data_IF_082411036604
#
_entry.id   IF_082411036604
#
_cell.length_a   1.000
_cell.length_b   1.000
_cell.length_c   1.000
_cell.angle_alpha   90.00
_cell.angle_beta   90.00
_cell.angle_gamma   90.00
#
_symmetry.space_group_name_H-M   'P 1'
#
loop_
_entity.id
_entity.type
_entity.pdbx_description
1 polymer ?
#
# COMPACT_ATOMS: atom_id res chain seq x y z
N UNK A 1 12.85 -18.00 6.50
CA UNK A 1 12.30 -18.21 8.04
C UNK A 1 11.80 -16.70 8.11
N UNK A 2 10.91 -16.34 8.76
CA UNK A 2 10.65 -14.88 9.00
C UNK A 2 9.21 -15.13 9.65
N UNK A 3 9.00 -15.78 11.09
CA UNK A 3 8.13 -15.72 12.03
C UNK A 3 8.76 -14.22 13.13
N UNK A 4 7.98 -13.35 12.35
CA UNK A 4 7.84 -12.00 13.90
C UNK A 4 6.53 -11.54 13.77
N UNK A 5 5.90 -12.43 14.38
CA UNK A 5 4.23 -11.83 14.76
C UNK A 5 4.18 -11.44 16.41
N UNK A 6 5.34 -11.13 16.82
CA UNK A 6 5.71 -9.73 17.80
C UNK A 6 6.24 -9.13 17.06
N UNK A 7 5.97 -8.10 17.04
CA UNK A 7 6.33 -6.81 16.86
C UNK A 7 7.66 -6.38 18.09
N UNK A 8 8.36 -6.15 18.05
CA UNK A 8 8.90 -5.97 19.36
C UNK A 8 8.27 -4.94 20.40
N UNK A 9 7.05 -5.21 21.25
CA UNK A 9 6.69 -4.41 21.82
C UNK A 9 7.73 -4.67 23.19
N UNK A 10 8.06 -3.79 23.62
CA UNK A 10 9.34 -3.70 25.09
C UNK A 10 8.16 -4.06 25.96
N UNK A 11 7.24 -4.10 25.98
CA UNK A 11 6.17 -4.48 27.20
C UNK A 11 5.31 -5.52 26.87
N UNK A 12 5.34 -6.87 26.54
CA UNK A 12 5.36 -8.20 26.83
C UNK A 12 5.23 -8.80 28.39
N UNK A 13 4.99 -8.76 29.32
CA UNK A 13 4.72 -8.76 30.81
C UNK A 13 3.64 -9.83 30.89
N UNK A 14 4.53 -11.23 31.02
CA UNK A 14 3.64 -12.45 32.10
C UNK A 14 4.25 -12.28 33.12
N UNK A 15 3.34 -11.70 33.66
CA UNK A 15 3.14 -11.79 34.72
C UNK A 15 2.21 -12.88 36.03
N UNK A 16 3.36 -13.34 36.31
CA UNK A 16 2.51 -15.06 37.04
C UNK A 16 3.11 -16.61 36.45
N UNK A 17 2.63 -17.32 37.36
CA UNK A 17 3.37 -18.78 37.51
C UNK A 17 2.24 -19.52 36.44
N UNK A 18 2.48 -20.26 35.43
CA UNK A 18 1.57 -21.21 35.26
C UNK A 18 1.62 -22.10 35.73
N UNK A 19 -0.09 -22.65 36.17
CA UNK A 19 -0.93 -23.70 36.98
C UNK A 19 -1.12 -24.58 35.84
N UNK A 20 -0.59 -25.95 36.59
CA UNK A 20 -1.26 -27.08 36.21
C UNK A 20 -2.96 -27.12 36.13
N UNK A 21 -3.25 -27.68 35.07
CA UNK A 21 -5.40 -27.63 34.80
C UNK A 21 -5.12 -29.25 34.92
N UNK A 22 -5.98 -29.85 35.90
CA UNK A 22 -6.15 -31.17 35.65
C UNK A 22 -7.52 -31.50 35.25
N UNK A 23 -7.55 -32.07 33.89
CA UNK A 23 -9.47 -32.00 33.29
C UNK A 23 -10.01 -33.24 34.01
N UNK A 24 -11.12 -33.25 34.48
CA UNK A 24 -11.78 -34.39 35.00
C UNK A 24 -11.42 -35.91 34.56
N UNK A 25 -11.69 -35.63 32.98
CA UNK A 25 -12.23 -36.56 32.18
C UNK A 25 -11.23 -36.86 30.81
N UNK A 26 -9.66 -36.31 30.72
CA UNK A 26 -9.06 -36.10 29.83
C UNK A 26 -7.72 -36.79 30.68
N UNK A 27 -7.45 -37.59 29.98
CA UNK A 27 -6.23 -38.44 29.97
C UNK A 27 -5.18 -38.06 29.31
N UNK A 28 -4.03 -37.02 29.43
CA UNK A 28 -3.21 -37.00 28.24
C UNK A 28 -1.60 -37.62 28.96
N UNK A 29 -0.98 -37.50 27.76
CA UNK A 29 -0.18 -38.64 27.78
C UNK A 29 1.35 -38.41 28.58
N UNK A 30 2.04 -38.97 29.75
CA UNK A 30 3.15 -37.81 30.36
C UNK A 30 4.25 -36.95 29.64
N UNK A 31 4.00 -36.54 28.18
CA UNK A 31 4.79 -35.53 27.58
C UNK A 31 4.01 -34.16 27.64
N UNK A 32 2.94 -34.41 27.95
CA UNK A 32 1.73 -33.01 27.89
C UNK A 32 0.93 -32.81 28.96
N UNK A 33 1.05 -31.40 29.38
CA UNK A 33 0.41 -31.46 30.70
C UNK A 33 -0.40 -29.63 29.96
N UNK A 34 -1.60 -29.49 30.25
CA UNK A 34 -2.49 -28.38 30.43
C UNK A 34 -2.02 -27.52 31.37
N UNK A 35 -1.58 -26.50 31.06
CA UNK A 35 -0.99 -25.15 32.01
C UNK A 35 -2.11 -23.94 31.78
N UNK A 36 -2.71 -23.45 32.72
CA UNK A 36 -3.12 -22.11 32.61
C UNK A 36 -2.16 -21.06 32.82
N UNK A 37 -1.96 -20.23 31.56
CA UNK A 37 -1.07 -19.31 31.55
C UNK A 37 -1.78 -17.57 32.12
N UNK A 38 -0.96 -17.19 32.93
CA UNK A 38 -1.36 -15.65 33.60
C UNK A 38 -2.10 -14.60 32.16
N UNK A 39 -3.16 -14.32 32.60
CA UNK A 39 -3.11 -13.16 31.45
C UNK A 39 -2.01 -12.17 30.78
N UNK A 40 -1.73 -12.73 29.12
CA UNK A 40 -0.97 -11.63 28.32
C UNK A 40 -2.06 -10.40 28.25
N UNK A 41 -1.00 -9.40 28.60
CA UNK A 41 -0.80 -8.00 28.66
C UNK A 41 0.01 -7.98 27.44
N UNK A 42 -0.93 -7.44 26.58
CA UNK A 42 -0.25 -7.10 25.01
C UNK A 42 -0.17 -5.14 25.31
N UNK A 43 0.99 -4.68 24.88
CA UNK A 43 1.79 -3.24 24.39
C UNK A 43 0.41 -2.31 23.50
N UNK A 44 0.15 -1.42 23.68
CA UNK A 44 -0.47 -0.01 22.85
C UNK A 44 -0.35 -0.43 20.99
N UNK A 45 0.89 -0.98 20.60
CA UNK A 45 0.90 -1.72 19.23
C UNK A 45 0.51 -3.06 19.20
N UNK A 46 0.72 -3.80 19.80
CA UNK A 46 0.10 -5.13 19.42
C UNK A 46 -1.22 -4.95 19.54
N UNK A 47 -2.16 -4.52 21.08
CA UNK A 47 -3.12 -3.68 20.75
C UNK A 47 -3.78 -3.00 19.84
N UNK A 48 -3.21 -2.20 18.97
CA UNK A 48 -4.18 -1.85 17.85
C UNK A 48 -3.98 -2.63 16.69
N UNK A 49 -2.85 -3.58 16.65
CA UNK A 49 -2.22 -4.60 15.43
C UNK A 49 -3.77 -5.36 15.31
N UNK A 50 -4.28 -6.40 17.11
CA UNK A 50 -5.24 -7.25 16.82
C UNK A 50 -6.79 -6.36 16.87
N UNK A 51 -7.04 -4.96 17.01
CA UNK A 51 -8.43 -4.36 16.84
C UNK A 51 -8.60 -3.99 15.58
N UNK A 52 -7.49 -3.70 14.63
CA UNK A 52 -7.46 -3.05 12.66
C UNK A 52 -7.67 -4.46 12.05
N UNK A 53 -8.78 -4.39 11.31
CA UNK A 53 -9.00 -5.84 10.60
C UNK A 53 -7.33 -5.49 9.59
N UNK A 54 -7.63 -6.94 9.08
CA UNK A 54 -6.17 -7.74 8.66
C UNK A 54 -6.71 -7.50 6.75
N UNK A 55 -8.00 -7.25 6.37
CA UNK A 55 -8.00 -6.98 5.11
C UNK A 55 -8.75 -5.54 4.77
N UNK A 56 -8.38 -4.04 5.56
CA UNK A 56 -8.47 -3.17 5.79
C UNK A 56 -7.87 -2.35 5.11
N UNK A 57 -6.65 -2.83 4.18
CA UNK A 57 -5.97 -1.96 3.03
C UNK A 57 -6.18 -3.03 1.23
N UNK A 58 -7.24 -4.17 1.26
CA UNK A 58 -6.67 -4.82 0.81
C UNK A 58 -7.38 -4.18 -0.91
N UNK A 59 -8.43 -3.43 -0.47
CA UNK A 59 -9.46 -2.98 -1.41
C UNK A 59 -10.03 -1.52 -0.88
N UNK A 60 -8.81 -0.55 -1.64
CA UNK A 60 -9.11 0.89 -0.99
C UNK A 60 -10.41 1.78 -1.82
N UNK A 61 -11.46 1.75 -1.15
CA UNK A 61 -12.76 2.66 -1.54
C UNK A 61 -13.07 3.90 -0.46
N UNK A 62 -14.11 4.14 -0.72
CA UNK A 62 -15.24 5.19 -0.01
C UNK A 62 -15.00 5.02 1.41
N UNK A 63 -15.78 3.54 1.40
CA UNK A 63 -15.84 2.37 2.91
C UNK A 63 -14.66 2.48 3.89
N UNK A 64 -13.47 1.76 2.89
CA UNK A 64 -12.53 1.58 3.67
C UNK A 64 -12.26 2.76 4.21
N UNK A 65 -12.07 3.91 3.21
CA UNK A 65 -11.26 5.17 4.34
C UNK A 65 -11.70 5.87 4.93
N UNK A 66 -12.76 5.84 5.47
CA UNK A 66 -13.85 6.34 6.81
C UNK A 66 -13.29 5.57 7.59
N UNK A 67 -13.01 4.17 7.21
CA UNK A 67 -12.88 3.15 8.68
C UNK A 67 -11.25 3.47 8.81
N UNK A 68 -10.52 3.75 7.88
CA UNK A 68 -9.24 3.83 8.11
C UNK A 68 -8.66 5.18 9.06
N UNK A 69 -9.88 6.40 8.77
CA UNK A 69 -10.02 7.50 9.53
C UNK A 69 -10.24 6.85 10.74
N UNK A 70 -11.43 6.50 10.92
CA UNK A 70 -12.02 6.28 12.88
C UNK A 70 -10.96 5.50 13.15
N UNK A 71 -10.36 4.31 12.27
CA UNK A 71 -9.40 3.52 13.15
C UNK A 71 -7.84 4.36 13.98
N UNK A 72 -7.33 5.31 12.83
CA UNK A 72 -6.28 5.76 13.29
C UNK A 72 -6.61 7.30 14.18
N UNK A 73 -8.19 7.24 14.28
CA UNK A 73 -8.50 8.09 15.81
C UNK A 73 -8.63 7.22 17.02
N UNK A 74 -8.72 6.10 16.91
CA UNK A 74 -8.81 4.83 17.97
C UNK A 74 -8.09 5.16 18.08
N UNK A 75 -6.58 4.49 17.39
CA UNK A 75 -5.12 4.64 17.53
C UNK A 75 -4.26 5.29 16.76
N UNK A 76 -3.98 6.40 17.61
CA UNK A 76 -3.18 8.10 16.92
C UNK A 76 -2.06 7.34 16.99
N UNK A 77 -1.58 6.28 17.64
CA UNK A 77 0.18 5.91 17.87
C UNK A 77 0.55 5.03 17.07
N UNK A 78 -0.35 4.16 16.39
CA UNK A 78 -0.64 2.85 15.43
C UNK A 78 1.03 3.02 14.56
N UNK A 79 1.79 2.21 14.82
CA UNK A 79 3.04 2.18 13.67
C UNK A 79 2.27 1.45 12.37
N UNK A 80 1.25 0.05 13.09
CA UNK A 80 0.93 -0.87 11.97
C UNK A 80 -0.28 0.10 11.26
N UNK A 81 -0.80 1.35 11.49
CA UNK A 81 -1.62 1.62 10.54
C UNK A 81 -0.77 2.82 10.18
N UNK A 82 0.58 3.39 10.22
CA UNK A 82 0.97 4.23 9.70
C UNK A 82 2.07 3.30 8.57
N UNK A 83 2.28 2.66 8.70
CA UNK A 83 2.96 1.55 7.30
C UNK A 83 2.06 1.33 6.38
N UNK A 84 1.04 0.89 7.09
CA UNK A 84 -0.14 0.12 5.41
C UNK A 84 -0.82 1.21 4.61
N UNK A 85 -0.71 2.71 5.21
CA UNK A 85 -1.13 3.69 4.76
C UNK A 85 0.17 4.53 3.94
N UNK A 86 1.44 4.06 4.60
CA UNK A 86 2.46 4.28 3.05
C UNK A 86 2.74 3.33 2.70
N UNK A 87 2.55 1.78 2.25
CA UNK A 87 2.29 1.11 1.57
C UNK A 87 1.50 1.31 0.76
N UNK A 88 0.41 2.11 0.62
CA UNK A 88 -0.60 2.02 -0.08
C UNK A 88 -0.79 3.36 -0.11
N UNK A 89 0.42 4.03 -0.13
CA UNK A 89 -0.17 5.86 -0.39
C UNK A 89 -0.23 6.22 -1.75
N UNK A 90 -0.55 5.60 -2.59
CA UNK A 90 -0.73 5.86 -3.92
C UNK A 90 -1.90 5.39 -4.36
N UNK A 91 -3.11 4.88 -3.16
CA UNK A 91 -4.49 4.57 -3.13
C UNK A 91 -4.88 5.62 -2.81
N UNK A 92 -4.57 6.81 -2.19
CA UNK A 92 -5.03 7.48 -1.84
C UNK A 92 -4.74 9.09 -2.05
N UNK A 93 -5.71 10.12 -2.18
CA UNK A 93 -5.42 11.35 -2.36
C UNK A 93 -4.63 12.10 -1.78
N UNK A 94 -3.66 13.31 -2.15
CA UNK A 94 -2.78 14.09 -1.34
C UNK A 94 -3.30 14.42 0.07
N UNK A 95 -4.76 15.48 0.20
CA UNK A 95 -5.92 15.59 0.97
C UNK A 95 -6.23 14.54 1.80
N UNK A 96 -6.50 13.35 1.41
CA UNK A 96 -6.97 11.86 2.88
C UNK A 96 -5.73 12.09 3.64
N UNK A 97 -3.90 11.28 2.98
CA UNK A 97 -2.97 11.16 3.65
C UNK A 97 -2.62 12.29 4.26
N UNK A 98 -2.81 13.95 4.14
CA UNK A 98 -2.22 14.60 5.14
C UNK A 98 -3.79 15.01 6.06
N UNK A 99 -4.89 14.76 5.54
CA UNK A 99 -5.96 14.43 7.01
C UNK A 99 -5.61 13.16 8.03
N UNK A 100 -5.36 12.23 7.38
CA UNK A 100 -4.58 10.83 7.76
C UNK A 100 -3.70 11.54 8.88
N UNK A 101 -2.60 12.09 8.40
CA UNK A 101 -1.13 12.41 8.98
C UNK A 101 -1.49 13.45 10.37
N UNK A 102 -2.51 13.98 9.80
CA UNK A 102 -2.90 15.26 11.46
C UNK A 102 -3.61 14.39 12.88
N UNK A 103 -4.08 13.35 12.39
CA UNK A 103 -4.66 12.72 13.37
C UNK A 103 -3.85 11.49 14.33
N UNK A 104 -2.78 11.44 13.25
CA UNK A 104 -1.56 10.28 14.70
C UNK A 104 -0.84 11.39 15.67
N UNK A 105 -0.58 10.58 16.77
CA UNK A 105 -0.03 11.25 17.77
C UNK A 105 0.98 10.95 18.91
N UNK A 106 1.80 11.58 19.29
CA UNK A 106 3.05 11.25 20.21
C UNK A 106 4.52 10.62 19.19
N UNK A 107 5.14 10.08 20.06
CA UNK A 107 6.57 9.71 19.21
C UNK A 107 6.46 9.19 17.63
N UNK A 108 5.20 8.56 17.15
CA UNK A 108 5.30 8.41 16.02
C UNK A 108 5.17 9.45 14.64
N UNK A 109 4.99 10.70 15.39
CA UNK A 109 5.25 12.05 14.28
C UNK A 109 6.53 12.25 14.34
N UNK A 110 7.85 11.60 15.40
CA UNK A 110 9.01 11.44 15.17
C UNK A 110 9.63 10.90 14.43
N UNK A 111 8.68 9.59 13.90
CA UNK A 111 9.54 8.53 13.18
C UNK A 111 9.88 8.91 11.82
N UNK A 112 11.05 8.52 11.62
CA UNK A 112 11.32 8.56 9.89
C UNK A 112 10.20 7.95 8.66
N UNK A 113 9.55 7.45 8.83
CA UNK A 113 8.40 6.44 8.38
C UNK A 113 7.56 7.55 8.56
N UNK A 114 6.86 8.40 9.24
CA UNK A 114 6.01 9.88 9.10
C UNK A 114 6.71 10.66 8.86
N UNK A 115 7.91 11.00 8.47
CA UNK A 115 8.59 11.58 8.30
C UNK A 115 8.42 11.87 6.59
N UNK A 116 8.68 10.67 6.15
CA UNK A 116 9.12 10.35 4.44
C UNK A 116 7.73 9.96 4.19
N UNK A 117 6.87 9.45 4.58
CA UNK A 117 5.40 10.06 3.97
C UNK A 117 4.76 11.22 4.14
N UNK A 118 5.31 12.48 5.00
CA UNK A 118 4.83 13.69 5.00
C UNK A 118 5.35 14.51 3.77
N UNK A 119 6.67 14.28 3.79
CA UNK A 119 7.65 14.84 2.45
C UNK A 119 7.40 14.14 1.30
N UNK A 120 7.21 13.46 1.73
CA UNK A 120 6.27 12.63 -0.21
C UNK A 120 4.42 12.95 -0.27
N UNK A 121 4.09 13.18 0.40
CA UNK A 121 2.39 13.50 0.61
C UNK A 121 2.39 15.50 -0.09
N UNK A 122 3.61 16.03 0.95
CA UNK A 122 4.16 17.87 0.36
C UNK A 122 4.32 17.77 -1.21
N UNK A 123 5.09 16.93 -1.87
CA UNK A 123 6.04 16.60 -3.20
C UNK A 123 4.92 16.95 -3.92
N UNK A 124 3.60 16.02 -3.92
CA UNK A 124 2.31 15.58 -4.94
C UNK A 124 1.09 17.18 -4.81
N UNK A 125 1.52 17.92 -3.15
CA UNK A 125 0.67 19.26 -3.69
C UNK A 125 1.07 19.91 -4.06
N UNK A 126 2.66 20.34 -4.51
CA UNK A 126 3.52 21.29 -5.31
C UNK A 126 3.40 20.88 -6.56
N UNK A 127 3.29 19.73 -7.14
CA UNK A 127 3.38 19.29 -8.46
C UNK A 127 2.07 19.43 -9.63
N UNK A 128 1.37 20.45 -8.79
CA UNK A 128 0.35 20.69 -9.77
C UNK A 128 0.72 21.06 -11.09
N UNK A 129 1.82 21.51 -11.68
CA UNK A 129 2.46 21.50 -12.89
C UNK A 129 2.76 19.92 -13.27
N UNK A 130 2.90 18.99 -13.11
CA UNK A 130 3.20 17.52 -13.82
C UNK A 130 3.64 18.10 -15.08
N UNK A 131 4.63 17.84 -15.29
CA UNK A 131 5.23 17.75 -16.76
C UNK A 131 5.82 16.27 -17.01
N UNK A 132 4.45 16.22 -18.33
CA UNK A 132 4.34 14.42 -18.07
C UNK A 132 6.04 14.48 -19.42
N UNK A 133 6.95 13.06 -19.07
CA UNK A 133 8.08 13.45 -19.53
C UNK A 133 7.67 12.99 -21.18
N UNK A 134 8.68 13.76 -21.83
CA UNK A 134 8.88 12.93 -23.36
C UNK A 134 9.02 11.46 -23.62
N UNK A 135 8.08 10.56 -24.31
CA UNK A 135 8.40 9.72 -24.57
C UNK A 135 8.72 9.52 -25.82
N UNK A 136 9.89 8.68 -25.94
CA UNK A 136 10.80 8.02 -27.40
C UNK A 136 10.23 6.71 -27.72
N UNK A 137 10.02 6.74 -29.09
CA UNK A 137 9.41 5.47 -29.87
C UNK A 137 10.49 4.84 -29.84
N UNK A 138 10.42 3.06 -30.36
CA UNK A 138 11.14 2.60 -30.91
C UNK A 138 12.31 3.19 -32.03
N UNK A 139 12.02 4.04 -32.51
CA UNK A 139 12.46 4.54 -33.72
C UNK A 139 13.48 6.29 -33.45
N UNK A 140 13.45 6.42 -31.45
CA UNK A 140 14.07 7.27 -31.52
C UNK A 140 13.05 8.55 -31.82
N UNK A 141 11.93 8.78 -32.34
CA UNK A 141 11.24 9.61 -31.95
C UNK A 141 10.62 10.09 -30.82
N UNK A 142 10.81 11.38 -30.65
CA UNK A 142 10.40 11.92 -28.97
C UNK A 142 9.24 12.88 -28.93
N UNK A 143 8.07 12.36 -28.56
CA UNK A 143 6.96 12.53 -28.57
C UNK A 143 6.03 13.44 -26.94
N UNK A 144 5.76 14.65 -27.18
CA UNK A 144 4.64 15.13 -26.21
C UNK A 144 3.39 13.76 -25.72
N UNK A 145 3.03 13.74 -24.65
CA UNK A 145 2.27 12.77 -24.34
C UNK A 145 0.56 14.02 -24.02
N UNK A 146 1.11 15.38 -23.62
CA UNK A 146 0.19 16.00 -23.46
C UNK A 146 0.05 16.80 -24.78
N UNK A 147 -0.81 16.81 -25.21
CA UNK A 147 -1.20 17.40 -26.02
C UNK A 147 -2.36 18.63 -26.19
N UNK A 148 -2.24 19.51 -25.49
CA UNK A 148 -3.44 20.80 -25.49
C UNK A 148 -4.78 20.86 -26.62
N UNK A 149 -4.14 20.26 -27.57
CA UNK A 149 -5.61 19.99 -28.67
C UNK A 149 -7.03 19.46 -28.12
N UNK A 150 -6.69 18.15 -27.26
CA UNK A 150 -7.26 17.27 -27.14
C UNK A 150 -8.28 17.48 -25.41
N UNK A 151 -9.07 16.90 -25.29
CA UNK A 151 -9.58 17.04 -23.75
C UNK A 151 -9.17 15.95 -23.30
N UNK A 152 -9.18 14.92 -23.59
CA UNK A 152 -8.46 13.52 -22.97
C UNK A 152 -7.51 12.72 -23.85
N UNK A 153 -6.35 11.86 -22.87
CA UNK A 153 -5.54 11.06 -23.26
C UNK A 153 -5.09 9.95 -22.68
N UNK A 154 -5.85 9.04 -23.90
CA UNK A 154 -4.70 7.26 -23.25
C UNK A 154 -3.37 7.49 -23.66
N UNK A 155 -3.23 6.74 -22.37
CA UNK A 155 -1.32 6.31 -22.72
C UNK A 155 -1.70 4.81 -22.42
N UNK A 156 -0.92 4.00 -23.62
CA UNK A 156 -1.07 2.59 -23.89
C UNK A 156 0.43 2.34 -23.67
N UNK A 157 0.70 1.53 -22.69
CA UNK A 157 2.11 1.11 -22.08
C UNK A 157 2.07 -0.25 -22.75
N UNK A 158 2.75 -0.92 -23.79
CA UNK A 158 2.48 -2.06 -24.14
C UNK A 158 3.85 -3.04 -24.46
N UNK A 159 3.88 -4.43 -24.92
CA UNK A 159 5.25 -4.44 -25.57
C UNK A 159 4.56 -5.96 -26.28
N UNK A 160 5.55 -6.20 -27.40
CA UNK A 160 5.19 -7.33 -28.59
C UNK A 160 5.34 -8.94 -28.01
N UNK A 161 5.75 -8.88 -26.80
CA UNK A 161 5.56 -10.25 -26.02
C UNK A 161 4.25 -10.25 -25.14
N UNK A 162 3.90 -8.76 -24.92
CA UNK A 162 1.93 -8.65 -23.94
C UNK A 162 1.23 -9.34 -24.44
N UNK A 163 1.14 -10.62 -24.48
CA UNK A 163 -0.20 -11.51 -24.51
C UNK A 163 -1.63 -10.62 -24.75
N UNK A 164 -2.03 -10.32 -23.38
CA UNK A 164 -3.12 -9.79 -22.30
C UNK A 164 -2.72 -8.21 -23.68
N UNK A 165 -2.43 -7.48 -23.65
CA UNK A 165 -2.13 -6.34 -24.19
C UNK A 165 -2.49 -6.31 -25.60
N UNK A 166 -1.91 -7.39 -26.64
CA UNK A 166 -2.29 -7.21 -27.63
C UNK A 166 -3.57 -7.85 -28.18
N UNK A 167 -4.41 -8.62 -27.39
CA UNK A 167 -5.69 -8.69 -27.31
C UNK A 167 -6.42 -7.58 -26.67
N UNK A 168 -5.96 -6.87 -26.33
CA UNK A 168 -6.52 -5.51 -25.34
C UNK A 168 -6.77 -4.21 -26.89
N UNK A 169 -5.61 -3.98 -27.40
CA UNK A 169 -4.81 -2.94 -28.43
C UNK A 169 -6.06 -2.87 -29.62
N UNK A 170 -6.18 -3.87 -30.14
CA UNK A 170 -7.74 -4.14 -30.92
C UNK A 170 -9.05 -3.42 -30.86
N UNK A 171 -9.39 -3.84 -29.81
CA UNK A 171 -10.81 -3.26 -28.82
C UNK A 171 -10.31 -1.82 -28.44
N UNK A 172 -9.56 -1.22 -27.55
CA UNK A 172 -9.16 0.45 -27.53
C UNK A 172 -9.11 0.96 -28.96
N UNK A 173 -9.05 0.70 -30.05
CA UNK A 173 -8.50 0.99 -31.55
C UNK A 173 -9.86 1.35 -31.88
N UNK A 174 -11.23 0.02 -31.99
CA UNK A 174 -12.31 -0.07 -32.14
C UNK A 174 -13.21 0.78 -31.50
N UNK A 175 -12.76 1.47 -30.15
CA UNK A 175 -13.86 2.33 -29.23
C UNK A 175 -13.24 3.83 -30.04
N UNK A 176 -11.86 3.69 -29.99
CA UNK A 176 -11.55 5.44 -30.44
C UNK A 176 -12.06 5.72 -31.51
N UNK A 177 -12.20 5.33 -32.56
CA UNK A 177 -12.66 5.41 -34.13
C UNK A 177 -14.35 5.52 -34.04
N UNK A 178 -14.98 5.80 -32.84
CA UNK A 178 -16.12 6.48 -32.59
C UNK A 178 -16.06 7.80 -32.37
N UNK A 179 -16.15 8.68 -33.47
CA UNK A 179 -16.09 10.62 -33.50
C UNK A 179 -16.43 11.57 -32.80
N UNK A 180 -17.22 10.82 -32.27
CA UNK A 180 -17.92 11.50 -30.67
C UNK A 180 -16.99 12.08 -29.60
N UNK A 181 -15.97 11.36 -29.45
CA UNK A 181 -14.61 11.38 -28.52
C UNK A 181 -13.11 12.01 -29.37
N UNK A 182 -13.22 13.44 -28.50
CA UNK A 182 -11.77 14.22 -28.90
C UNK A 182 -10.67 13.29 -27.98
N UNK A 183 -10.37 12.71 -28.72
CA UNK A 183 -9.16 11.58 -27.73
C UNK A 183 -7.62 11.96 -28.22
N UNK A 184 -6.78 11.54 -27.87
CA UNK A 184 -5.76 11.46 -28.71
C UNK A 184 -5.30 10.03 -27.70
N UNK A 185 -4.69 9.43 -28.83
CA UNK A 185 -4.14 7.77 -28.25
C UNK A 185 -2.06 7.60 -28.36
N UNK A 186 -1.55 7.91 -27.43
CA UNK A 186 -0.56 7.69 -27.29
C UNK A 186 -0.15 6.25 -26.99
N UNK A 187 0.80 5.49 -27.75
CA UNK A 187 0.83 3.87 -27.97
C UNK A 187 2.57 3.75 -27.27
N UNK A 188 2.72 3.27 -26.14
CA UNK A 188 4.23 3.72 -26.05
C UNK A 188 4.92 1.84 -26.19
N UNK A 189 5.85 1.44 -27.04
CA UNK A 189 6.42 0.08 -26.61
C UNK A 189 7.47 -0.03 -25.66
N UNK A 190 7.28 -0.42 -24.73
CA UNK A 190 8.20 -1.20 -23.80
C UNK A 190 9.24 -2.27 -24.70
N UNK A 191 10.00 -1.50 -25.03
CA UNK A 191 11.28 -2.20 -25.78
C UNK A 191 11.93 -2.74 -24.26
N UNK A 192 12.58 -3.84 -24.12
CA UNK A 192 13.74 -4.61 -23.55
C UNK A 192 14.52 -3.55 -22.77
N UNK A 193 14.15 -3.33 -21.48
CA UNK A 193 15.59 -2.28 -20.65
C UNK A 193 16.54 -2.70 -20.96
N UNK A 194 17.23 -2.01 -22.09
CA UNK A 194 18.74 -2.66 -21.90
C UNK A 194 19.62 -2.84 -20.49
N UNK A 195 19.59 -3.91 -20.21
CA UNK A 195 20.49 -4.32 -18.93
C UNK A 195 21.45 -3.97 -19.18
N UNK A 196 22.08 -2.96 -19.05
CA UNK A 196 23.48 -2.16 -18.48
C UNK A 196 23.82 -2.83 -17.23
N UNK A 197 24.25 -4.23 -17.48
CA UNK A 197 24.91 -4.94 -16.58
C UNK A 197 26.24 -6.17 -17.47
N UNK A 198 27.09 -5.51 -17.56
CA UNK A 198 28.48 -6.03 -17.40
C UNK A 198 28.28 -7.25 -16.31
N UNK A 199 28.03 -8.81 -16.41
CA UNK A 199 28.69 -9.76 -15.77
C UNK A 199 29.96 -9.72 -16.28
N UNK A 200 30.92 -9.22 -15.38
CA UNK A 200 32.37 -9.59 -14.90
C UNK A 200 32.19 -10.29 -13.16
#
# INVERSE_FOLDING_TARGET
MSVTIFFSDSLILINGNLTEFKPKNLILGSKYKIVTSPRISAGIQTKALYNINCDLFDNINTKSILIVDQKIKEYPYSYHLLYNIDENKNSFSPQQIEEFLKLFKGDITESESFKKLSAYNKKRFSEKNSTLPVLEDANGKKSTVLNPKYKKHLVVFWASWCGPCRQEIPLLKKCMTIKILNWNLFQFQLTKIKTHGKRQ
#
